data_IF_459785680135
#
_entry.id   IF_459785680135
#
_cell.length_a   1.000
_cell.length_b   1.000
_cell.length_c   1.000
_cell.angle_alpha   90.00
_cell.angle_beta   90.00
_cell.angle_gamma   90.00
#
_symmetry.space_group_name_H-M   'P 1'
#
loop_
_entity.id
_entity.type
_entity.pdbx_description
1 polymer ?
#
# COMPACT_ATOMS: atom_id res chain seq x y z
N UNK A 1 3.08 -12.55 -9.99
CA UNK A 1 3.97 -11.75 -11.29
C UNK A 1 5.28 -13.00 -11.48
N UNK A 2 5.41 -13.40 -12.54
CA UNK A 2 6.37 -14.26 -12.77
C UNK A 2 8.00 -13.61 -12.95
N UNK A 3 8.83 -14.13 -12.26
CA UNK A 3 10.34 -14.39 -11.78
C UNK A 3 10.51 -13.67 -13.40
N UNK A 4 11.55 -12.90 -13.69
CA UNK A 4 12.39 -12.04 -14.56
C UNK A 4 11.25 -11.33 -15.93
N UNK A 5 10.29 -11.40 -15.45
CA UNK A 5 9.50 -10.75 -16.17
C UNK A 5 9.47 -9.35 -16.17
N UNK A 6 9.29 -8.57 -16.89
CA UNK A 6 9.61 -7.03 -17.27
C UNK A 6 8.29 -6.39 -17.14
N UNK A 7 7.79 -5.62 -16.12
CA UNK A 7 6.45 -5.26 -15.95
C UNK A 7 6.51 -3.96 -16.10
N UNK A 8 5.31 -3.01 -16.71
CA UNK A 8 5.46 -1.16 -17.21
C UNK A 8 3.79 -1.49 -16.36
N UNK A 9 3.82 -0.24 -15.73
CA UNK A 9 2.83 0.26 -14.52
C UNK A 9 2.58 1.96 -14.93
N UNK A 10 1.12 2.01 -15.33
CA UNK A 10 0.59 3.59 -15.58
C UNK A 10 -0.27 3.68 -13.84
N UNK A 11 0.62 4.39 -13.53
CA UNK A 11 -0.37 5.18 -12.22
C UNK A 11 -1.16 6.54 -12.41
N UNK A 12 -2.06 5.89 -12.17
CA UNK A 12 -2.94 7.66 -12.44
C UNK A 12 -3.32 7.94 -11.24
N UNK A 13 -3.58 9.30 -10.93
CA UNK A 13 -4.25 10.07 -9.80
C UNK A 13 -5.14 10.91 -11.08
N UNK A 14 -6.66 10.51 -10.26
CA UNK A 14 -7.86 11.08 -10.60
C UNK A 14 -7.78 12.40 -10.51
N UNK A 15 -6.93 13.05 -9.53
CA UNK A 15 -7.22 14.90 -8.88
C UNK A 15 -8.54 14.92 -8.71
N UNK A 16 -8.46 15.36 -7.34
CA UNK A 16 -9.54 15.92 -6.62
C UNK A 16 -9.41 16.47 -5.23
N UNK A 17 -8.74 15.95 -4.44
CA UNK A 17 -8.50 16.73 -2.89
C UNK A 17 -6.99 17.51 -2.90
N UNK A 18 -7.21 18.80 -2.78
CA UNK A 18 -6.52 19.64 -2.07
C UNK A 18 -5.21 19.84 -3.17
N UNK A 19 -4.91 19.30 -4.35
CA UNK A 19 -3.65 19.32 -5.25
C UNK A 19 -2.71 18.86 -4.87
N UNK A 20 -3.09 17.74 -3.86
CA UNK A 20 -2.09 16.59 -3.30
C UNK A 20 -1.46 15.61 -4.33
N UNK A 21 0.07 15.81 -4.47
CA UNK A 21 0.73 14.94 -5.13
C UNK A 21 0.85 14.03 -4.57
N UNK A 22 0.78 12.40 -4.88
CA UNK A 22 0.74 10.98 -4.51
C UNK A 22 2.54 10.78 -4.30
N UNK A 23 3.40 10.40 -3.55
CA UNK A 23 4.99 9.80 -3.50
C UNK A 23 5.18 8.47 -3.76
N UNK A 24 5.06 7.44 -4.46
CA UNK A 24 5.14 6.10 -4.57
C UNK A 24 6.03 5.47 -4.52
N UNK A 25 6.23 4.60 -3.47
CA UNK A 25 8.00 4.34 -3.38
C UNK A 25 7.32 2.12 -3.67
N UNK A 26 8.54 1.54 -4.18
CA UNK A 26 8.76 0.21 -4.77
C UNK A 26 9.73 -0.12 -3.71
N UNK A 27 9.29 -1.88 -2.51
CA UNK A 27 10.28 -1.98 -2.29
C UNK A 27 11.19 -3.32 -2.89
N UNK A 28 12.48 -3.13 -2.39
CA UNK A 28 13.08 -4.96 -3.54
C UNK A 28 13.26 -4.44 -4.73
N UNK A 29 13.26 -3.23 -5.59
CA UNK A 29 13.29 -3.01 -6.31
C UNK A 29 13.93 -1.33 -6.71
N UNK A 30 14.72 -1.14 -7.70
CA UNK A 30 14.17 0.18 -8.65
C UNK A 30 13.30 0.25 -10.15
N UNK A 31 12.98 1.24 -10.14
CA UNK A 31 11.85 1.51 -11.35
C UNK A 31 12.92 2.04 -12.67
N UNK A 32 12.88 2.25 -13.73
CA UNK A 32 12.47 3.23 -14.45
C UNK A 32 11.73 4.34 -15.21
N UNK A 33 11.74 5.71 -14.83
CA UNK A 33 10.66 6.46 -15.19
C UNK A 33 10.87 6.57 -16.74
N UNK A 34 9.54 5.77 -17.10
CA UNK A 34 9.59 6.52 -18.52
C UNK A 34 8.47 7.34 -19.39
N UNK A 35 7.40 7.87 -18.19
CA UNK A 35 6.66 9.07 -18.53
C UNK A 35 6.34 9.29 -17.32
N UNK A 36 5.58 10.56 -17.30
CA UNK A 36 5.01 11.78 -16.23
C UNK A 36 4.90 12.77 -16.95
N UNK A 37 3.13 13.27 -16.44
CA UNK A 37 2.88 13.95 -17.26
C UNK A 37 1.24 14.74 -16.06
N UNK A 38 1.18 15.75 -15.70
CA UNK A 38 -0.03 15.99 -15.30
C UNK A 38 -1.13 16.77 -16.70
N UNK A 39 -1.97 16.26 -16.64
CA UNK A 39 -2.91 16.65 -17.84
C UNK A 39 -4.18 16.90 -17.55
N UNK A 40 -4.63 17.31 -16.06
CA UNK A 40 -5.86 17.97 -15.84
C UNK A 40 -5.78 19.06 -14.23
N UNK A 41 -7.06 18.97 -13.99
CA UNK A 41 -7.33 18.78 -12.74
C UNK A 41 -8.04 18.06 -12.20
N UNK A 42 -9.00 17.11 -13.14
CA UNK A 42 -9.50 15.77 -12.66
C UNK A 42 -9.54 15.53 -14.52
N UNK A 43 -8.77 13.96 -13.63
CA UNK A 43 -8.67 13.01 -15.22
C UNK A 43 -9.70 11.90 -14.39
N UNK A 44 -9.77 11.26 -15.71
CA UNK A 44 -10.45 9.98 -15.45
C UNK A 44 -9.32 8.75 -15.68
N UNK A 45 -9.16 7.98 -15.40
CA UNK A 45 -8.69 6.21 -15.66
C UNK A 45 -8.96 5.99 -17.19
N UNK A 46 -10.02 6.12 -17.48
CA UNK A 46 -10.87 5.94 -19.48
C UNK A 46 -10.26 7.11 -20.38
N UNK A 47 -9.54 8.27 -20.28
CA UNK A 47 -9.09 9.00 -20.61
C UNK A 47 -7.47 9.08 -20.89
N UNK A 48 -6.92 8.43 -19.28
CA UNK A 48 -5.39 8.06 -19.51
C UNK A 48 -4.96 6.51 -20.55
N UNK A 49 -6.22 5.61 -20.43
CA UNK A 49 -6.01 4.35 -21.40
C UNK A 49 -6.39 5.05 -22.58
N UNK A 50 -7.62 5.51 -22.93
CA UNK A 50 -7.28 6.19 -24.30
C UNK A 50 -6.20 6.89 -24.91
N UNK A 51 -5.62 7.64 -24.45
CA UNK A 51 -4.22 8.00 -24.67
C UNK A 51 -3.33 7.54 -24.76
N UNK A 52 -2.71 6.55 -24.01
CA UNK A 52 -2.61 4.82 -24.34
C UNK A 52 -2.78 4.22 -25.32
N UNK A 53 -3.82 3.68 -25.90
CA UNK A 53 -4.31 2.91 -26.83
C UNK A 53 -4.13 4.18 -27.98
N UNK A 54 -4.37 5.60 -28.20
CA UNK A 54 -4.17 5.87 -29.31
C UNK A 54 -2.45 6.31 -29.31
N UNK A 55 -1.88 6.07 -28.69
CA UNK A 55 -0.46 5.75 -28.51
C UNK A 55 0.06 8.04 -28.03
N UNK A 56 -0.41 8.21 -27.45
CA UNK A 56 -0.67 9.95 -27.46
C UNK A 56 0.40 9.74 -26.26
N UNK A 57 0.52 9.27 -25.27
CA UNK A 57 1.77 8.91 -24.16
C UNK A 57 2.73 8.62 -24.48
N UNK A 58 3.72 9.65 -24.65
CA UNK A 58 4.73 9.77 -24.61
C UNK A 58 5.88 8.42 -23.85
N UNK A 59 6.77 8.14 -23.66
CA UNK A 59 7.59 7.33 -23.31
C UNK A 59 9.03 7.44 -23.88
N UNK A 60 9.83 7.98 -22.72
CA UNK A 60 10.96 8.07 -22.82
C UNK A 60 11.88 6.46 -22.51
N UNK A 61 12.26 6.02 -23.64
CA UNK A 61 13.07 4.84 -23.77
C UNK A 61 14.45 4.73 -23.79
N UNK A 62 15.10 5.85 -23.60
CA UNK A 62 16.46 6.50 -24.13
C UNK A 62 17.47 6.75 -22.64
N UNK A 63 17.69 6.03 -22.10
CA UNK A 63 18.54 6.10 -20.49
C UNK A 63 17.41 6.81 -19.32
N UNK A 64 16.70 6.07 -19.26
CA UNK A 64 15.43 6.97 -18.21
C UNK A 64 15.44 7.03 -16.94
N UNK A 65 15.44 7.88 -16.17
CA UNK A 65 15.90 7.47 -14.91
C UNK A 65 15.37 6.70 -14.15
N UNK A 66 16.53 6.42 -13.19
CA UNK A 66 16.09 4.97 -11.97
C UNK A 66 16.09 5.83 -10.77
N UNK A 67 14.88 4.57 -10.45
CA UNK A 67 14.11 5.80 -9.39
C UNK A 67 13.54 4.40 -8.01
N UNK A 68 13.81 4.42 -6.66
CA UNK A 68 12.96 3.74 -6.23
C UNK A 68 11.59 4.41 -5.61
N UNK A 69 11.49 5.62 -5.61
CA UNK A 69 10.55 6.27 -5.08
C UNK A 69 9.92 7.49 -6.58
N UNK A 70 9.06 7.83 -6.73
CA UNK A 70 8.26 8.86 -7.54
C UNK A 70 7.12 9.84 -7.50
N UNK A 71 6.76 10.80 -7.69
CA UNK A 71 5.86 11.49 -7.55
C UNK A 71 4.82 11.08 -8.63
N UNK A 72 3.74 10.51 -8.31
CA UNK A 72 2.42 10.87 -9.58
C UNK A 72 1.69 12.19 -9.03
N UNK A 73 1.93 12.90 -10.20
CA UNK A 73 1.27 14.25 -10.27
C UNK A 73 -0.44 14.04 -10.00
N UNK A 74 -0.82 15.08 -9.06
CA UNK A 74 -2.41 15.10 -9.08
C UNK A 74 -3.26 15.25 -10.27
N UNK A 75 -4.26 14.99 -10.86
CA UNK A 75 -4.97 14.63 -12.24
C UNK A 75 -3.49 14.39 -13.59
N UNK A 76 -2.99 13.62 -13.31
CA UNK A 76 -2.05 13.24 -14.02
C UNK A 76 -1.88 11.37 -14.10
N UNK A 77 -0.16 10.80 -14.39
CA UNK A 77 0.40 9.57 -14.79
C UNK A 77 1.46 10.18 -14.33
N UNK A 78 2.24 8.54 -14.26
CA UNK A 78 3.77 8.19 -13.66
C UNK A 78 3.66 7.02 -14.61
N UNK A 79 4.19 6.43 -15.37
CA UNK A 79 5.13 5.38 -15.98
C UNK A 79 5.88 4.89 -15.54
N UNK A 80 6.34 3.66 -14.65
CA UNK A 80 7.19 3.09 -14.48
C UNK A 80 7.73 1.61 -15.01
N UNK A 81 8.86 0.96 -15.33
CA UNK A 81 9.25 0.00 -15.71
C UNK A 81 10.39 -0.61 -14.84
N UNK A 82 9.89 -1.85 -14.70
CA UNK A 82 10.94 -2.52 -13.85
C UNK A 82 10.83 -4.31 -14.26
N UNK A 83 11.92 -4.74 -13.90
CA UNK A 83 12.66 -6.01 -13.95
C UNK A 83 12.25 -6.88 -12.50
N UNK A 84 10.98 -7.77 -12.81
CA UNK A 84 10.88 -8.71 -11.67
C UNK A 84 11.72 -9.35 -11.58
N UNK A 85 13.17 -9.29 -10.99
CA UNK A 85 14.09 -9.77 -10.75
C UNK A 85 14.30 -10.71 -9.50
N UNK A 86 13.71 -10.09 -8.24
CA UNK A 86 13.69 -10.31 -6.70
C UNK A 86 12.59 -10.89 -6.40
N UNK A 87 12.63 -12.75 -6.47
CA UNK A 87 11.55 -13.05 -6.20
C UNK A 87 10.82 -12.95 -4.27
N UNK A 88 9.65 -12.86 -3.99
CA UNK A 88 9.07 -12.30 -2.58
C UNK A 88 8.10 -11.41 -2.68
N UNK A 89 7.81 -11.23 -1.40
CA UNK A 89 6.66 -10.42 -1.35
C UNK A 89 6.90 -8.93 -0.84
N UNK A 90 6.65 -8.12 -2.45
CA UNK A 90 7.33 -6.30 -2.34
C UNK A 90 5.87 -5.42 -2.06
N UNK A 91 6.13 -5.32 -0.96
CA UNK A 91 5.39 -3.78 -1.05
C UNK A 91 5.44 -2.40 -1.83
N UNK A 92 4.61 -1.97 -2.28
CA UNK A 92 4.18 -0.69 -3.00
C UNK A 92 3.28 0.03 -2.83
N UNK A 93 3.55 1.34 -2.07
CA UNK A 93 2.54 2.01 -1.69
C UNK A 93 2.82 3.70 -2.05
N UNK A 94 2.18 4.41 -1.48
CA UNK A 94 2.40 6.18 -1.51
C UNK A 94 2.95 6.36 0.18
N UNK A 95 4.16 6.75 -0.30
CA UNK A 95 5.09 6.92 0.99
C UNK A 95 4.70 8.22 1.85
N UNK A 96 3.26 8.91 1.95
CA UNK A 96 2.65 9.17 2.91
C UNK A 96 2.15 8.38 4.23
N UNK A 97 2.41 9.03 5.01
CA UNK A 97 2.17 7.63 6.35
C UNK A 97 0.55 7.32 6.38
N UNK A 98 0.40 8.93 6.30
CA UNK A 98 -1.58 8.58 7.09
C UNK A 98 -2.04 7.87 5.55
N UNK A 99 -1.76 8.28 4.24
CA UNK A 99 -1.85 7.48 2.59
C UNK A 99 -1.78 6.02 2.66
N UNK A 100 -0.51 5.14 3.37
CA UNK A 100 -0.78 4.15 3.45
C UNK A 100 -0.96 3.49 4.70
N UNK A 101 -2.00 4.13 5.74
CA UNK A 101 -2.91 3.83 6.74
C UNK A 101 -3.79 3.73 6.20
N UNK A 102 -4.41 4.26 5.98
CA UNK A 102 -5.84 4.10 4.65
C UNK A 102 -6.05 3.36 4.08
N UNK A 103 -5.34 2.52 3.49
CA UNK A 103 -5.15 1.62 2.38
C UNK A 103 -4.59 1.86 0.86
N UNK A 104 -3.51 3.14 0.48
CA UNK A 104 -3.20 3.31 -0.74
C UNK A 104 -1.48 2.31 -0.84
N UNK A 105 -1.76 1.31 -0.82
CA UNK A 105 -0.23 0.24 -1.30
C UNK A 105 -1.39 -0.86 -1.62
N UNK A 106 -0.48 -1.46 -2.61
CA UNK A 106 -0.64 -3.10 -2.87
C UNK A 106 1.03 -3.93 -3.00
N UNK A 107 0.75 -5.31 -2.83
CA UNK A 107 2.16 -6.14 -2.84
C UNK A 107 1.80 -6.82 -4.07
N UNK A 108 3.60 -6.59 -4.70
CA UNK A 108 3.70 -8.01 -5.50
C UNK A 108 4.31 -8.93 -5.21
N UNK A 109 3.33 -10.21 -5.66
CA UNK A 109 4.02 -11.41 -4.94
C UNK A 109 4.81 -11.49 -6.61
N UNK A 110 6.27 -11.69 -6.35
CA UNK A 110 7.43 -12.40 -7.33
C UNK A 110 8.01 -13.22 -7.47
N UNK A 111 7.44 -14.11 -8.38
CA UNK A 111 7.76 -15.30 -8.53
C UNK A 111 7.02 -16.69 -7.60
N UNK A 112 7.55 -17.55 -8.00
CA UNK A 112 6.42 -18.64 -7.08
C UNK A 112 7.71 -19.07 -5.80
N UNK A 113 7.06 -19.60 -4.54
CA UNK A 113 7.43 -19.80 -3.23
C UNK A 113 9.12 -20.66 -3.03
N UNK A 114 8.63 -21.73 -4.36
CA UNK A 114 10.32 -22.66 -4.24
C UNK A 114 11.35 -21.45 -4.96
N UNK A 115 11.27 -20.36 -5.84
CA UNK A 115 11.46 -19.51 -5.81
C UNK A 115 12.63 -18.22 -4.58
N UNK A 116 11.80 -18.30 -3.95
CA UNK A 116 12.23 -17.18 -2.85
C UNK A 116 13.17 -17.78 -1.63
N UNK A 117 13.75 -17.44 -1.08
CA UNK A 117 14.75 -17.63 0.46
C UNK A 117 13.93 -18.31 1.27
N UNK A 118 14.44 -19.26 1.77
CA UNK A 118 13.61 -19.63 3.05
C UNK A 118 13.50 -18.69 4.37
N UNK A 119 12.82 -18.81 4.91
CA UNK A 119 12.70 -18.13 6.23
C UNK A 119 13.73 -18.16 7.17
N UNK A 120 14.27 -17.36 7.81
CA UNK A 120 15.29 -17.27 8.42
C UNK A 120 15.19 -18.20 9.77
N UNK A 121 15.44 -18.97 10.72
CA UNK A 121 15.53 -19.67 12.14
C UNK A 121 15.64 -18.34 12.60
N UNK A 122 14.29 -18.52 14.12
CA UNK A 122 13.57 -17.72 14.44
C UNK A 122 12.93 -16.53 14.31
N UNK A 123 12.49 -16.04 12.65
CA UNK A 123 12.03 -15.37 12.32
C UNK A 123 10.35 -15.40 12.94
N UNK A 124 10.05 -13.82 13.88
CA UNK A 124 8.75 -13.81 14.27
C UNK A 124 7.36 -14.38 13.70
N UNK A 125 7.19 -15.37 14.63
CA UNK A 125 5.68 -15.94 13.68
C UNK A 125 4.00 -14.98 14.14
N UNK A 126 3.47 -15.07 13.34
CA UNK A 126 2.10 -14.71 13.84
C UNK A 126 2.08 -15.59 14.71
N UNK A 127 1.23 -14.49 15.50
CA UNK A 127 -0.01 -15.57 16.60
C UNK A 127 -0.64 -13.83 17.99
N UNK A 128 -1.65 -14.52 18.14
CA UNK A 128 -2.44 -13.58 19.08
C UNK A 128 -1.03 -12.79 20.08
N UNK A 129 -1.10 -11.46 20.18
CA UNK A 129 -0.82 -11.00 21.21
C UNK A 129 -1.12 -11.30 22.58
N UNK A 130 -0.56 -11.93 23.36
CA UNK A 130 -0.66 -12.54 24.40
C UNK A 130 -0.10 -11.70 25.24
N UNK A 131 -0.34 -10.67 25.83
CA UNK A 131 0.82 -10.04 27.11
C UNK A 131 1.59 -10.84 28.03
N UNK A 132 2.34 -10.52 28.43
CA UNK A 132 2.89 -11.27 29.62
C UNK A 132 2.23 -11.01 31.12
N UNK A 133 1.20 -12.08 31.10
CA UNK A 133 0.57 -12.22 32.05
C UNK A 133 1.52 -12.80 33.27
N UNK A 134 2.28 -11.71 33.81
CA UNK A 134 2.65 -12.18 34.81
C UNK A 134 2.59 -10.67 35.87
N UNK A 135 1.04 -10.55 35.55
CA UNK A 135 0.74 -9.71 36.66
C UNK A 135 0.01 -10.93 37.61
N UNK A 136 0.54 -10.96 38.47
CA UNK A 136 0.24 -11.46 40.06
C UNK A 136 -0.76 -10.75 40.01
N UNK A 137 -2.52 -11.60 39.58
CA UNK A 137 -3.62 -11.12 40.01
C UNK A 137 -4.03 -11.67 41.09
N UNK A 138 -3.52 -11.00 41.82
CA UNK A 138 -4.51 -10.93 43.50
C UNK A 138 -5.85 -10.70 42.78
N UNK A 139 -6.30 -11.68 43.31
CA UNK A 139 -7.86 -12.20 43.09
C UNK A 139 -8.64 -10.78 43.85
N UNK A 140 -8.32 -9.97 44.09
CA UNK A 140 -8.91 -8.88 45.07
C UNK A 140 -9.11 -7.62 44.48
N UNK A 141 -8.67 -6.93 43.31
CA UNK A 141 -9.01 -5.67 42.70
C UNK A 141 -10.45 -5.56 41.92
N UNK A 142 -11.21 -6.45 42.45
CA UNK A 142 -12.67 -6.18 41.69
C UNK A 142 -13.37 -5.95 43.55
N UNK A 143 -12.53 -5.38 44.17
CA UNK A 143 -13.40 -4.88 45.65
C UNK A 143 -13.34 -3.58 46.19
N UNK A 144 -14.33 -2.71 45.98
CA UNK A 144 -14.70 -1.58 46.29
C UNK A 144 -13.26 -0.36 46.94
N UNK A 145 -13.15 0.15 45.78
CA UNK A 145 -12.32 1.45 46.33
C UNK A 145 -12.61 2.84 45.66
N UNK A 146 -13.00 3.71 45.94
CA UNK A 146 -13.08 5.22 45.33
C UNK A 146 -11.74 5.43 45.57
N UNK A 147 -11.05 5.63 44.54
CA UNK A 147 -10.23 6.54 44.05
C UNK A 147 -8.99 6.38 43.03
N UNK A 148 -8.83 7.86 42.17
CA UNK A 148 -7.62 7.99 41.79
C UNK A 148 -6.80 6.52 40.83
N UNK A 149 -7.35 6.68 39.49
CA UNK A 149 -6.53 5.55 38.59
C UNK A 149 -5.38 6.64 38.79
N UNK A 150 -4.27 6.19 38.45
CA UNK A 150 -2.98 6.25 38.15
C UNK A 150 -3.08 6.16 36.73
N UNK A 151 -2.42 6.92 35.98
CA UNK A 151 -2.70 7.31 34.23
C UNK A 151 -1.85 5.98 33.66
N UNK A 152 -2.05 5.05 33.12
CA UNK A 152 -0.99 4.54 32.55
C UNK A 152 -1.33 5.64 30.70
N UNK A 153 -0.60 6.33 30.78
CA UNK A 153 -0.36 7.29 29.14
C UNK A 153 0.47 6.20 28.41
N UNK A 154 -0.26 5.40 27.68
CA UNK A 154 0.07 5.30 26.01
C UNK A 154 -0.89 4.38 25.55
N UNK A 155 -1.39 5.17 24.11
CA UNK A 155 -2.25 4.53 23.30
C UNK A 155 -3.39 3.88 23.80
N UNK A 156 -4.80 4.82 23.48
CA UNK A 156 -6.27 3.92 23.51
C UNK A 156 -6.46 2.96 23.41
N UNK A 157 -6.73 2.75 25.17
CA UNK A 157 -7.76 1.64 25.38
C UNK A 157 -9.01 2.25 26.75
N UNK A 158 -9.93 3.49 26.75
CA UNK A 158 -10.90 3.51 27.48
C UNK A 158 -12.15 2.11 27.27
N UNK A 159 -12.08 1.27 28.09
CA UNK A 159 -13.00 0.13 28.58
C UNK A 159 -13.92 0.31 29.39
N UNK A 160 -14.79 1.07 28.64
CA UNK A 160 -16.45 1.36 29.07
C UNK A 160 -17.20 0.11 28.79
N UNK A 161 -17.33 -0.68 29.65
CA UNK A 161 -18.07 -2.15 29.68
C UNK A 161 -20.00 -1.20 29.81
N UNK A 162 -20.64 -1.53 28.70
CA UNK A 162 -21.88 -1.22 29.03
C UNK A 162 -22.22 -2.34 28.29
N UNK A 163 -23.89 -3.15 29.01
CA UNK A 163 -24.45 -3.89 28.98
C UNK A 163 -25.10 -4.36 27.73
N UNK A 164 -25.10 -3.81 26.73
CA UNK A 164 -25.58 -4.42 25.46
C UNK A 164 -25.07 -4.30 24.11
N UNK A 165 -24.03 -4.35 24.12
CA UNK A 165 -23.51 -5.22 22.66
C UNK A 165 -23.18 -5.03 21.52
N UNK A 166 -23.68 -3.77 21.10
CA UNK A 166 -23.74 -3.51 19.83
C UNK A 166 -22.41 -2.40 19.69
N UNK A 167 -21.68 -2.83 18.64
CA UNK A 167 -20.12 -1.94 18.36
C UNK A 167 -20.68 -1.58 16.96
N UNK A 168 -20.99 -0.43 17.06
CA UNK A 168 -21.26 0.39 15.70
C UNK A 168 -20.05 1.44 15.12
N UNK A 169 -19.42 0.44 14.38
CA UNK A 169 -18.45 1.34 13.73
C UNK A 169 -18.53 2.11 12.02
N UNK A 170 -18.85 3.46 12.36
CA UNK A 170 -18.99 4.60 11.10
C UNK A 170 -17.57 4.10 10.19
N UNK A 171 -17.83 3.44 8.98
CA UNK A 171 -16.28 3.53 7.84
C UNK A 171 -16.97 4.59 7.37
N UNK A 172 -16.25 5.50 6.64
CA UNK A 172 -16.43 6.30 5.66
C UNK A 172 -15.24 6.26 4.59
N UNK A 173 -16.20 5.16 3.80
CA UNK A 173 -15.07 4.86 2.76
C UNK A 173 -15.09 6.00 1.69
N UNK A 174 -13.57 6.42 1.24
CA UNK A 174 -12.77 7.05 0.24
C UNK A 174 -12.41 6.07 -0.99
N UNK A 175 -13.24 5.44 -1.84
CA UNK A 175 -12.47 4.70 -2.77
C UNK A 175 -11.64 5.51 -3.65
N UNK A 176 -10.42 4.52 -3.61
CA UNK A 176 -9.67 5.06 -4.30
C UNK A 176 -9.30 3.57 -5.12
N UNK A 177 -10.06 3.49 -6.56
CA UNK A 177 -9.67 2.49 -7.67
C UNK A 177 -8.89 2.68 -8.14
N UNK A 178 -7.95 1.22 -7.69
CA UNK A 178 -6.37 1.20 -8.12
C UNK A 178 -6.91 0.51 -9.29
N UNK A 179 -6.95 0.26 -10.64
CA UNK A 179 -7.22 -0.55 -11.63
C UNK A 179 -5.68 -1.22 -12.45
N UNK A 180 -5.28 -2.40 -12.04
CA UNK A 180 -4.50 -2.90 -12.58
C UNK A 180 -4.55 -3.24 -14.09
N UNK A 181 -4.31 -2.34 -15.16
CA UNK A 181 -4.10 -3.30 -16.22
C UNK A 181 -2.72 -3.68 -16.54
N UNK A 182 -3.37 -4.85 -16.12
CA UNK A 182 -1.72 -5.88 -16.84
C UNK A 182 -2.34 -6.62 -18.30
N UNK A 183 -1.66 -5.56 -18.87
CA UNK A 183 -1.95 -5.57 -20.75
C UNK A 183 -1.39 -7.49 -20.58
N UNK A 184 -2.30 -8.68 -20.45
CA UNK A 184 -2.15 -9.96 -21.19
C UNK A 184 -1.52 -9.35 -22.44
N UNK A 185 -0.85 -9.69 -22.91
CA UNK A 185 -0.23 -10.14 -24.41
C UNK A 185 -0.36 -11.72 -24.36
N UNK A 186 -1.46 -11.96 -24.33
CA UNK A 186 -1.65 -13.45 -24.46
C UNK A 186 -1.27 -13.99 -26.25
N UNK A 187 0.00 -14.29 -27.00
CA UNK A 187 -0.78 -15.57 -27.79
C UNK A 187 -0.41 -17.24 -27.59
N UNK A 188 -1.62 -17.66 -27.59
CA UNK A 188 -1.48 -19.16 -27.76
C UNK A 188 -0.67 -19.51 -28.65
N UNK A 189 0.04 -20.31 -28.45
CA UNK A 189 0.43 -21.22 -28.82
C UNK A 189 1.28 -22.69 -28.40
#
# INVERSE_FOLDING_TARGET
>A
VPLNSVIELILIDKGFAFDANHPFHLHGHSFRVVGMERIGKNVTEEEIRKLDEEGLIKRNLVNPPVKDTITVPDGGYTILRFHASNPGYWLFHCHIEFHIEIGMALVFKIGEHDEMLPVPPNFPKCGNYMPDYHATVNSSLCSEDNGTLSEIKHWFTGHECNSSGHITLQYYSILVTLLLLMTNYCTFR
#
